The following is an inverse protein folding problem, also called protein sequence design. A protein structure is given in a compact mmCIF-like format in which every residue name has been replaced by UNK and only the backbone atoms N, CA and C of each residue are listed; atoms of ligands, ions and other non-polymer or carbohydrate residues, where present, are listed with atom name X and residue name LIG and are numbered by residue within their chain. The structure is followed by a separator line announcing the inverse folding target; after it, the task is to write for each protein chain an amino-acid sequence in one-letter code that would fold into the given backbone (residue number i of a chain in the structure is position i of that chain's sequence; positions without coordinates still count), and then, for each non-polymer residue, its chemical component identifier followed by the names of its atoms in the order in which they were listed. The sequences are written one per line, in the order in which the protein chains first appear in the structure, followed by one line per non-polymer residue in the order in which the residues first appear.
data_IF_451449899418
#
_entry.id   IF_451449899418
#
_cell.length_a   1.000
_cell.length_b   1.000
_cell.length_c   1.000
_cell.angle_alpha   90.00
_cell.angle_beta   90.00
_cell.angle_gamma   90.00
#
_symmetry.space_group_name_H-M   'P 1'
#
loop_
_entity.id
_entity.type
_entity.pdbx_description
1 polymer ?
#
# COMPACT_ATOMS: atom_id res chain seq x y z
N UNK A 1 27.34 3.87 -4.43
CA UNK A 1 27.19 5.21 -4.24
C UNK A 1 26.78 5.78 -3.01
N UNK A 2 27.06 6.97 -2.55
CA UNK A 2 26.47 7.44 -1.03
C UNK A 2 25.19 8.53 -1.43
N UNK A 3 25.34 8.40 -3.05
CA UNK A 3 24.04 9.25 -3.05
C UNK A 3 22.59 8.63 -3.93
N UNK A 4 22.86 7.25 -3.43
CA UNK A 4 21.71 6.27 -4.38
C UNK A 4 21.07 5.56 -3.02
N UNK A 5 21.84 5.58 -1.37
CA UNK A 5 21.37 5.78 -0.45
C UNK A 5 20.91 6.49 0.25
N UNK A 6 21.46 7.43 -0.04
CA UNK A 6 20.29 8.78 0.84
C UNK A 6 19.24 9.13 -0.07
N UNK A 7 18.60 8.61 -1.06
CA UNK A 7 17.72 8.77 -1.71
C UNK A 7 16.60 6.93 -1.55
N UNK A 8 17.08 6.17 -1.36
CA UNK A 8 16.43 5.06 -1.04
C UNK A 8 15.63 4.95 0.46
N UNK A 9 16.59 5.24 1.30
CA UNK A 9 16.10 5.56 2.78
C UNK A 9 14.52 6.63 3.11
N UNK A 10 14.79 7.79 2.16
CA UNK A 10 13.88 8.53 2.39
C UNK A 10 12.79 7.95 1.49
N UNK A 11 13.05 7.72 0.05
CA UNK A 11 12.27 7.02 -0.31
C UNK A 11 11.02 6.17 0.13
N UNK A 12 11.51 5.41 0.83
CA UNK A 12 11.17 4.40 2.20
C UNK A 12 10.30 4.97 3.28
N UNK A 13 11.01 5.76 3.66
CA UNK A 13 10.51 6.35 4.97
C UNK A 13 8.91 7.12 4.14
N UNK A 14 9.06 7.68 2.94
CA UNK A 14 7.79 8.50 2.18
C UNK A 14 6.65 7.66 1.89
N UNK A 15 6.83 6.12 1.65
CA UNK A 15 6.37 5.07 0.99
C UNK A 15 5.54 4.33 2.24
N UNK A 16 6.30 4.54 3.65
CA UNK A 16 5.97 4.35 5.03
C UNK A 16 4.67 5.11 5.24
N UNK A 17 5.04 6.37 6.10
CA UNK A 17 4.54 8.03 6.52
C UNK A 17 3.37 8.07 5.66
N UNK A 18 3.18 8.38 3.98
CA UNK A 18 2.28 9.30 3.47
C UNK A 18 0.85 7.94 3.73
N UNK A 19 1.14 6.98 3.50
CA UNK A 19 -0.78 6.15 3.57
C UNK A 19 -0.61 6.07 4.94
N UNK A 20 0.30 6.04 5.53
CA UNK A 20 -0.13 6.03 7.33
C UNK A 20 -0.70 6.95 8.16
N UNK A 21 -0.15 8.37 7.41
CA UNK A 21 -0.74 9.88 7.80
C UNK A 21 -1.84 9.99 6.83
N UNK A 22 -1.90 9.43 6.08
CA UNK A 22 -3.10 10.11 5.01
C UNK A 22 -4.29 8.96 5.93
N UNK A 23 -4.32 7.65 6.56
CA UNK A 23 -5.58 7.02 7.30
C UNK A 23 -5.57 7.61 8.47
N UNK A 24 -4.77 8.17 9.27
CA UNK A 24 -5.44 8.52 10.52
C UNK A 24 -5.74 9.91 10.24
N UNK A 25 -5.56 10.82 9.15
CA UNK A 25 -6.24 11.97 8.79
C UNK A 25 -7.44 11.40 8.22
N UNK A 26 -7.89 10.57 7.90
CA UNK A 26 -8.90 10.28 6.80
C UNK A 26 -10.16 9.68 8.11
N UNK A 27 -9.44 8.66 9.35
CA UNK A 27 -10.11 8.43 10.85
C UNK A 27 -10.44 9.59 11.83
N UNK A 28 -9.56 10.11 12.00
CA UNK A 28 -9.61 11.62 12.64
C UNK A 28 -10.90 12.68 11.98
N UNK A 29 -10.74 13.06 10.85
CA UNK A 29 -11.82 13.73 10.10
C UNK A 29 -12.60 13.32 10.60
N UNK A 30 -13.40 11.50 9.61
CA UNK A 30 -14.50 11.00 9.79
C UNK A 30 -15.17 10.98 11.06
N UNK A 31 -14.39 10.28 12.14
CA UNK A 31 -14.70 10.42 13.36
C UNK A 31 -15.50 11.77 13.83
N UNK A 32 -14.63 12.97 14.10
CA UNK A 32 -14.97 14.50 13.94
C UNK A 32 -16.57 15.00 13.58
N UNK A 33 -16.26 14.74 12.31
CA UNK A 33 -17.32 15.44 11.37
C UNK A 33 -18.40 14.29 10.67
N UNK A 34 -17.82 13.21 10.43
CA UNK A 34 -19.32 12.40 9.81
C UNK A 34 -18.77 10.68 10.66
N UNK A 35 -19.49 10.89 11.86
CA UNK A 35 -19.64 9.73 13.07
C UNK A 35 -20.27 8.87 12.45
N UNK A 36 -21.68 9.36 12.12
CA UNK A 36 -22.43 8.53 12.15
C UNK A 36 -22.55 7.62 9.96
N UNK A 37 -21.72 8.24 9.50
CA UNK A 37 -21.72 7.49 8.71
C UNK A 37 -20.37 6.63 8.07
N UNK A 38 -19.83 6.45 9.19
CA UNK A 38 -18.54 5.51 9.72
C UNK A 38 -18.85 4.51 10.34
N UNK A 39 -19.72 4.55 11.33
CA UNK A 39 -19.87 4.01 12.62
C UNK A 39 -21.46 3.05 12.08
N UNK A 40 -22.01 4.16 10.99
CA UNK A 40 -23.61 2.74 10.90
C UNK A 40 -23.19 2.25 9.63
N UNK A 41 -23.69 0.96 9.81
CA UNK A 41 -23.39 0.21 8.58
C UNK A 41 -24.77 0.51 8.19
N UNK A 42 -25.11 -0.45 6.68
CA UNK A 42 -26.18 -0.19 6.17
C UNK A 42 -27.55 -1.21 6.93
N UNK A 43 -27.45 -1.83 8.05
CA UNK A 43 -28.00 -2.50 9.13
C UNK A 43 -28.44 -1.96 10.19
N UNK A 44 -27.87 -0.13 10.20
CA UNK A 44 -27.85 0.41 11.48
C UNK A 44 -27.73 -0.45 12.59
N UNK A 45 -26.65 -0.88 12.50
CA UNK A 45 -25.67 -1.18 13.81
C UNK A 45 -24.55 -0.37 13.60
N UNK A 46 -24.03 0.02 15.14
CA UNK A 46 -23.19 0.88 15.43
C UNK A 46 -21.85 -0.03 15.13
N UNK A 47 -20.44 -0.09 14.83
CA UNK A 47 -19.51 -0.62 14.96
C UNK A 47 -18.42 0.50 15.45
N UNK A 48 -18.11 0.19 16.45
CA UNK A 48 -17.09 0.64 17.31
C UNK A 48 -16.32 1.24 17.01
N UNK A 49 -15.51 0.51 15.62
CA UNK A 49 -14.10 0.78 15.09
C UNK A 49 -14.51 0.53 14.11
N UNK A 50 -14.84 1.92 13.04
CA UNK A 50 -15.09 1.47 11.64
C UNK A 50 -13.97 1.07 10.59
N UNK A 51 -14.51 0.50 9.50
CA UNK A 51 -13.33 -0.51 8.88
C UNK A 51 -12.34 1.05 8.11
N UNK A 52 -11.38 0.29 7.41
CA UNK A 52 -10.48 1.29 6.65
C UNK A 52 -11.50 1.76 5.40
N UNK A 53 -12.31 0.76 5.04
CA UNK A 53 -12.64 1.49 3.61
C UNK A 53 -14.20 2.23 3.73
N UNK A 54 -14.67 2.25 5.21
CA UNK A 54 -15.52 3.51 4.85
C UNK A 54 -15.12 4.92 5.49
N UNK A 55 -14.21 4.66 6.41
CA UNK A 55 -13.36 6.15 6.73
C UNK A 55 -12.27 6.63 5.06
N UNK A 56 -12.01 5.91 4.43
CA UNK A 56 -11.47 6.47 3.47
C UNK A 56 -12.35 5.84 2.07
N UNK A 57 -13.68 5.75 2.24
CA UNK A 57 -14.50 5.82 1.41
C UNK A 57 -15.84 6.49 1.19
N UNK A 58 -15.43 7.73 2.24
CA UNK A 58 -16.55 8.88 2.36
C UNK A 58 -15.90 10.20 1.80
N UNK A 59 -16.63 10.86 1.45
CA UNK A 59 -15.89 12.04 0.51
C UNK A 59 -15.76 13.13 2.22
N UNK A 60 -14.94 13.86 2.08
CA UNK A 60 -13.78 14.52 1.55
C UNK A 60 -12.49 13.60 1.31
N UNK A 61 -12.34 12.94 2.27
CA UNK A 61 -11.61 11.41 2.62
C UNK A 61 -10.86 10.79 1.80
N UNK A 62 -12.20 10.27 0.83
CA UNK A 62 -11.97 9.63 -0.30
C UNK A 62 -10.53 10.02 -1.24
N UNK A 63 -10.67 11.02 -1.66
CA UNK A 63 -10.27 11.94 -2.74
C UNK A 63 -8.65 12.25 -2.02
N UNK A 64 -8.38 12.62 -0.90
CA UNK A 64 -7.27 12.53 -0.10
C UNK A 64 -6.80 10.86 0.08
N UNK A 65 -7.46 10.10 0.28
CA UNK A 65 -6.78 8.50 0.32
C UNK A 65 -6.23 8.37 -1.34
N UNK A 66 -6.87 8.81 -2.46
CA UNK A 66 -6.33 8.53 -3.88
C UNK A 66 -5.44 8.76 -4.18
N UNK A 67 -5.36 10.10 -3.39
CA UNK A 67 -3.92 10.91 -4.39
C UNK A 67 -2.94 10.36 -3.45
N UNK A 68 -3.02 10.19 -2.03
CA UNK A 68 -2.36 9.44 -1.66
C UNK A 68 -1.55 8.02 -1.94
N UNK A 69 -2.87 6.83 -2.44
CA UNK A 69 -2.36 6.21 -3.03
C UNK A 69 -1.54 6.18 -4.22
N UNK A 70 -2.09 7.17 -5.23
CA UNK A 70 -1.26 7.56 -6.34
C UNK A 70 -0.05 7.60 -6.30
N UNK A 71 0.67 9.05 -5.09
CA UNK A 71 1.69 9.20 -4.90
C UNK A 71 2.54 7.80 -4.41
N UNK A 72 2.10 6.79 -3.45
CA UNK A 72 2.31 6.06 -3.22
C UNK A 72 3.34 5.04 -3.93
N UNK A 73 2.33 4.68 -5.04
CA UNK A 73 2.30 3.65 -5.86
C UNK A 73 4.09 3.55 -6.61
N UNK A 74 4.54 5.05 -7.53
CA UNK A 74 5.61 4.90 -7.58
C UNK A 74 6.88 4.49 -7.11
N UNK A 75 6.66 5.07 -5.84
CA UNK A 75 7.87 4.46 -4.78
C UNK A 75 7.92 3.10 -4.05
N UNK A 76 6.54 2.43 -3.98
CA UNK A 76 6.96 1.39 -3.95
C UNK A 76 7.36 0.32 -4.96
N UNK A 77 6.81 0.55 -6.42
CA UNK A 77 7.05 -0.32 -7.41
C UNK A 77 8.59 -0.41 -7.50
N UNK A 78 9.28 1.25 -7.33
CA UNK A 78 10.68 1.22 -7.39
C UNK A 78 11.37 0.41 -6.27
N UNK A 79 11.26 0.92 -5.45
CA UNK A 79 11.70 -0.57 -4.01
C UNK A 79 11.54 -1.55 -4.29
N UNK A 80 10.10 -2.37 -5.01
CA UNK A 80 10.00 -3.93 -5.34
C UNK A 80 11.14 -3.94 -5.98
N UNK A 81 11.51 -3.47 -7.00
CA UNK A 81 12.19 -3.81 -8.00
C UNK A 81 13.70 -4.22 -7.80
N UNK A 82 13.85 -2.70 -7.16
CA UNK A 82 15.16 -2.66 -6.98
C UNK A 82 15.70 -3.88 -5.30
N UNK A 83 14.61 -4.28 -4.56
CA UNK A 83 14.59 -5.50 -3.62
C UNK A 83 15.19 -6.73 -4.70
N UNK A 84 14.28 -6.70 -5.50
CA UNK A 84 14.09 -7.89 -6.51
C UNK A 84 15.96 -8.18 -7.15
N UNK A 85 16.07 -7.15 -7.50
CA UNK A 85 17.34 -7.67 -8.39
C UNK A 85 18.74 -7.46 -7.53
N UNK A 86 18.48 -6.48 -6.35
CA UNK A 86 19.52 -6.57 -4.85
C UNK A 86 19.09 -8.55 -4.64
N UNK A 87 18.19 -9.08 -4.36
CA UNK A 87 17.95 -10.27 -4.21
C UNK A 87 18.68 -11.62 -5.06
N UNK A 88 18.22 -10.89 -6.49
CA UNK A 88 19.30 -12.14 -7.55
C UNK A 88 20.30 -12.00 -7.63
N UNK A 89 20.96 -10.64 -6.97
CA UNK A 89 22.58 -10.43 -7.46
C UNK A 89 23.14 -11.30 -6.11
N UNK A 90 22.48 -11.23 -4.91
CA UNK A 90 23.07 -11.92 -3.76
C UNK A 90 22.87 -13.54 -4.32
N UNK A 91 21.46 -14.02 -4.54
CA UNK A 91 21.30 -15.52 -4.60
C UNK A 91 22.12 -16.31 -6.21
N UNK A 92 22.66 -15.17 -7.03
CA UNK A 92 23.62 -15.71 -8.02
C UNK A 92 25.17 -16.33 -7.02
N UNK A 93 25.35 -15.51 -5.95
CA UNK A 93 26.37 -16.73 -5.68
C UNK A 93 26.39 -17.28 -4.37
N UNK A 94 25.33 -18.17 -4.28
CA UNK A 94 25.05 -19.14 -3.76
C UNK A 94 25.31 -20.41 -4.27
N UNK A 95 26.17 -21.40 -4.13
CA UNK A 95 27.00 -22.40 -4.54
C UNK A 95 25.86 -23.84 -4.77
N UNK A 96 25.21 -24.18 -4.01
CA UNK A 96 24.23 -25.13 -3.67
C UNK A 96 23.33 -24.63 -5.05
N UNK A 97 23.39 -25.67 -6.59
CA UNK A 97 22.45 -24.92 -7.76
C UNK A 97 20.88 -25.42 -7.05
N UNK A 98 20.72 -26.39 -6.53
CA UNK A 98 18.95 -26.65 -5.71
C UNK A 98 18.66 -25.49 -4.68
N UNK A 99 19.39 -25.06 -3.94
CA UNK A 99 18.97 -23.67 -3.17
C UNK A 99 19.11 -22.60 -3.80
N UNK A 100 20.16 -22.58 -5.21
CA UNK A 100 19.41 -21.42 -5.94
C UNK A 100 18.57 -21.12 -6.67
N UNK A 101 18.40 -22.23 -7.25
CA UNK A 101 17.41 -22.48 -7.99
C UNK A 101 16.11 -22.08 -7.11
N UNK A 102 15.75 -22.50 -6.39
CA UNK A 102 14.65 -22.20 -5.43
C UNK A 102 14.38 -21.15 -4.85
N UNK A 103 15.70 -20.22 -4.54
CA UNK A 103 15.97 -18.66 -4.34
C UNK A 103 15.64 -18.02 -5.07
N UNK A 104 15.81 -18.33 -6.18
CA UNK A 104 15.59 -17.63 -7.77
C UNK A 104 13.94 -17.25 -8.18
N UNK A 105 13.30 -18.92 -8.07
CA UNK A 105 12.20 -19.26 -8.08
C UNK A 105 10.85 -18.22 -6.72
N UNK A 106 11.68 -17.84 -5.56
CA UNK A 106 11.38 -17.74 -4.51
C UNK A 106 11.24 -16.11 -4.58
N UNK A 107 12.02 -15.17 -5.59
CA UNK A 107 12.25 -14.09 -5.31
C UNK A 107 11.47 -13.49 -6.43
N UNK A 108 11.14 -14.19 -7.39
CA UNK A 108 10.22 -14.37 -8.36
C UNK A 108 8.81 -14.24 -8.03
N UNK A 109 8.65 -14.70 -7.16
CA UNK A 109 7.39 -15.35 -6.59
C UNK A 109 7.01 -13.83 -5.42
N UNK A 110 8.06 -13.58 -5.07
CA UNK A 110 7.26 -12.47 -3.64
C UNK A 110 8.02 -10.90 -4.74
N UNK A 111 8.25 -11.20 -5.87
CA UNK A 111 8.05 -9.51 -6.76
C UNK A 111 6.57 -9.65 -7.36
N UNK A 112 6.59 -10.47 -7.83
CA UNK A 112 4.89 -10.96 -8.46
C UNK A 112 3.79 -10.25 -7.18
N UNK A 113 4.09 -11.11 -6.47
CA UNK A 113 3.02 -11.05 -5.30
C UNK A 113 2.80 -9.54 -4.90
N UNK A 114 3.99 -9.09 -4.67
CA UNK A 114 4.23 -7.21 -4.20
C UNK A 114 3.55 -6.57 -5.33
N UNK A 115 3.93 -6.70 -6.65
CA UNK A 115 3.01 -6.25 -7.71
C UNK A 115 1.49 -6.40 -7.48
N UNK A 116 0.95 -7.32 -8.01
CA UNK A 116 -0.42 -7.86 -7.23
C UNK A 116 -0.96 -7.27 -6.44
N UNK A 117 -0.31 -7.09 -4.74
CA UNK A 117 -0.77 -6.23 -3.84
C UNK A 117 -0.89 -4.59 -4.04
N UNK A 118 0.18 -4.02 -4.88
CA UNK A 118 -0.06 -3.15 -4.81
C UNK A 118 -1.42 -2.59 -6.34
N UNK A 119 -1.52 -3.65 -6.89
CA UNK A 119 -2.72 -3.60 -8.11
C UNK A 119 -3.91 -4.13 -7.25
N UNK A 120 -3.98 -4.25 -6.49
CA UNK A 120 -5.29 -4.82 -5.74
C UNK A 120 -5.49 -3.65 -4.73
N UNK A 121 -4.32 -2.89 -4.19
CA UNK A 121 -4.26 -2.00 -3.22
C UNK A 121 -4.95 -0.50 -4.26
N UNK A 122 -4.79 -0.52 -4.98
CA UNK A 122 -5.02 0.46 -6.20
C UNK A 122 -6.81 -0.05 -6.56
N UNK A 123 -6.83 -1.02 -6.95
CA UNK A 123 -8.34 -1.42 -7.31
C UNK A 123 -9.54 -1.14 -6.45
N UNK A 124 -8.66 -1.65 -4.76
CA UNK A 124 -9.87 -1.39 -3.57
C UNK A 124 -9.99 0.22 -3.76
N UNK A 125 -8.92 1.12 -3.96
CA UNK A 125 -8.86 2.37 -3.69
C UNK A 125 -9.95 3.34 -4.65
N UNK A 126 -9.94 2.75 -5.75
CA UNK A 126 -10.79 3.28 -6.90
C UNK A 126 -11.71 3.00 -7.33
N UNK A 127 -11.97 1.51 -6.94
CA UNK A 127 -13.23 0.97 -7.58
C UNK A 127 -14.12 0.11 -6.52
N UNK A 128 -14.92 1.70 -6.15
CA UNK A 128 -15.97 1.60 -5.17
C UNK A 128 -17.19 1.77 -5.74
N UNK A 129 -18.39 0.68 -5.00
CA UNK A 129 -20.02 0.56 -5.70
C UNK A 129 -20.11 2.03 -5.08
N UNK A 130 -19.96 3.04 -4.19
CA UNK A 130 -20.30 4.01 -4.36
C UNK A 130 -20.57 5.24 -5.16
N UNK A 131 -19.80 4.90 -6.10
CA UNK A 131 -19.85 5.81 -7.28
C UNK A 131 -20.53 5.63 -8.31
N UNK A 132 -21.26 4.78 -8.05
CA UNK A 132 -22.42 4.18 -9.35
C UNK A 132 -23.79 4.38 -8.90
N UNK A 133 -23.90 5.09 -8.09
CA UNK A 133 -25.29 5.80 -7.47
C UNK A 133 -25.05 6.97 -7.19
#
# INVERSE_FOLDING_TARGET
GILWTCGLRETCITALWLPLGALIFCYVTATIFQSDDIHETHCRVYNVVPSISAITGISPQRYIWRICIAFHLGPRLLIGSLYYNYHQHRTAHIIEEQTQLQAKNLGLACYWLNFIELLALTGVTYVSNRENY
#
